data_IF_959928508925
#
_entry.id   IF_959928508925
#
_cell.length_a   1.000
_cell.length_b   1.000
_cell.length_c   1.000
_cell.angle_alpha   90.00
_cell.angle_beta   90.00
_cell.angle_gamma   90.00
#
_symmetry.space_group_name_H-M   'P 1'
#
loop_
_entity.id
_entity.type
_entity.pdbx_description
1 polymer ?
#
# COMPACT_ATOMS: atom_id res chain seq x y z
N UNK A 1 -4.21 -9.57 28.00
CA UNK A 1 -4.57 -7.99 27.63
C UNK A 1 -4.50 -7.73 26.13
N UNK A 2 -5.64 -7.75 25.25
CA UNK A 2 -5.16 -7.55 23.87
C UNK A 2 -6.37 -6.94 22.90
N UNK A 3 -6.94 -5.60 23.67
CA UNK A 3 -8.01 -4.64 23.44
C UNK A 3 -7.30 -3.82 23.08
N UNK A 4 -6.52 -2.71 23.18
CA UNK A 4 -5.89 -1.74 22.75
C UNK A 4 -5.93 -1.48 20.91
N UNK A 5 -5.45 -2.74 20.32
CA UNK A 5 -5.58 -2.89 18.64
C UNK A 5 -6.88 -2.71 17.96
N UNK A 6 -7.92 -2.73 18.55
CA UNK A 6 -9.07 -2.45 18.12
C UNK A 6 -9.84 -1.15 18.46
N UNK A 7 -9.76 -0.54 19.68
CA UNK A 7 -10.25 0.88 19.57
C UNK A 7 -9.67 1.73 18.83
N UNK A 8 -7.87 1.22 18.17
CA UNK A 8 -7.41 2.45 17.31
C UNK A 8 -7.96 2.32 15.49
N UNK A 9 -8.62 1.08 15.10
CA UNK A 9 -8.91 0.78 13.94
C UNK A 9 -10.18 1.44 13.32
N UNK A 10 -10.84 1.15 14.26
CA UNK A 10 -12.70 1.53 14.32
C UNK A 10 -13.25 3.42 14.57
N UNK A 11 -13.97 3.75 13.52
CA UNK A 11 -14.17 4.91 13.99
C UNK A 11 -15.77 4.37 14.90
N UNK A 12 -15.95 5.40 15.94
CA UNK A 12 -16.94 5.48 16.50
C UNK A 12 -18.09 6.18 15.72
N UNK A 13 -18.44 6.44 14.93
CA UNK A 13 -19.67 7.19 13.99
C UNK A 13 -19.91 5.61 13.00
N UNK A 14 -21.35 5.56 12.99
CA UNK A 14 -21.55 4.92 12.21
C UNK A 14 -21.85 5.37 10.65
N UNK A 15 -21.83 4.39 10.20
CA UNK A 15 -22.04 4.55 8.11
C UNK A 15 -22.76 5.76 8.11
N UNK A 16 -24.62 5.35 8.38
CA UNK A 16 -25.48 6.06 8.60
C UNK A 16 -25.29 7.69 9.17
N UNK A 17 -24.61 7.69 9.86
CA UNK A 17 -23.77 9.17 10.72
C UNK A 17 -22.78 10.03 9.49
N UNK A 18 -22.24 8.69 8.98
CA UNK A 18 -21.37 9.55 7.52
C UNK A 18 -22.08 9.87 6.71
N UNK A 19 -23.36 9.84 6.29
CA UNK A 19 -24.06 9.67 4.68
C UNK A 19 -24.37 8.50 4.30
N UNK A 20 -23.98 7.48 4.36
CA UNK A 20 -24.42 6.05 3.60
C UNK A 20 -25.72 6.01 3.62
N UNK A 21 -26.06 5.94 2.54
CA UNK A 21 -27.30 5.38 1.97
C UNK A 21 -27.82 3.88 2.74
N UNK A 22 -29.22 3.48 2.78
CA UNK A 22 -29.23 2.30 3.12
C UNK A 22 -29.37 0.88 2.04
N UNK A 23 -28.90 1.55 0.91
CA UNK A 23 -27.97 0.00 -0.10
C UNK A 23 -26.62 -0.03 0.33
N UNK A 24 -25.55 1.43 0.36
CA UNK A 24 -24.83 1.44 0.66
C UNK A 24 -24.57 0.23 2.16
N UNK A 25 -25.00 0.64 3.42
CA UNK A 25 -25.15 0.06 4.41
C UNK A 25 -25.36 -1.43 4.63
N UNK A 26 -26.23 -2.04 3.62
CA UNK A 26 -27.00 -3.16 3.08
C UNK A 26 -25.39 -3.79 2.32
N UNK A 27 -24.91 -3.23 1.31
CA UNK A 27 -23.71 -3.79 0.94
C UNK A 27 -22.66 -4.10 1.28
N UNK A 28 -22.58 -2.97 2.43
CA UNK A 28 -20.78 -2.81 3.02
C UNK A 28 -21.34 -4.09 4.27
N UNK A 29 -22.65 -4.51 4.51
CA UNK A 29 -22.67 -5.38 5.64
C UNK A 29 -21.98 -6.67 5.06
N UNK A 30 -23.01 -6.89 3.67
CA UNK A 30 -22.80 -8.61 3.08
C UNK A 30 -21.02 -8.83 2.89
N UNK A 31 -20.67 -7.18 2.86
CA UNK A 31 -19.15 -7.59 2.57
C UNK A 31 -18.29 -7.63 3.50
N UNK A 32 -18.95 -7.83 4.90
CA UNK A 32 -18.68 -8.47 6.51
C UNK A 32 -18.11 -6.69 7.08
N UNK A 33 -18.63 -6.25 6.47
CA UNK A 33 -17.80 -3.94 6.82
C UNK A 33 -19.21 -3.91 7.16
N UNK A 34 -19.26 -3.74 9.34
CA UNK A 34 -20.31 -3.02 10.08
C UNK A 34 -20.10 -2.13 10.30
N UNK A 35 -18.82 -1.57 11.28
CA UNK A 35 -18.37 -0.83 11.42
C UNK A 35 -17.54 -0.14 10.37
N UNK A 36 -17.34 1.28 10.38
CA UNK A 36 -16.56 1.94 9.71
C UNK A 36 -15.00 1.93 10.07
N UNK A 37 -14.21 1.81 9.30
CA UNK A 37 -12.51 2.15 9.57
C UNK A 37 -12.17 3.74 9.88
N UNK A 38 -11.08 3.99 10.67
CA UNK A 38 -11.21 4.96 10.66
C UNK A 38 -10.82 6.31 9.47
N UNK A 39 -9.63 5.77 8.74
CA UNK A 39 -10.40 6.22 7.54
C UNK A 39 -11.25 6.30 6.51
N UNK A 40 -12.34 5.28 6.43
CA UNK A 40 -13.71 5.13 6.15
C UNK A 40 -14.09 6.33 6.72
N UNK A 41 -14.26 6.75 7.45
CA UNK A 41 -15.11 7.88 8.51
C UNK A 41 -14.50 9.33 8.24
N UNK A 42 -12.94 9.15 7.79
CA UNK A 42 -12.86 10.59 7.21
C UNK A 42 -12.35 10.84 6.21
N UNK A 43 -13.04 10.30 5.25
CA UNK A 43 -12.67 10.37 3.82
C UNK A 43 -14.63 10.01 3.36
N UNK A 44 -15.37 9.50 3.86
CA UNK A 44 -16.28 9.20 3.50
C UNK A 44 -17.32 10.52 2.99
N UNK A 45 -17.37 11.35 3.66
CA UNK A 45 -18.36 12.53 3.52
C UNK A 45 -17.72 13.44 2.26
N UNK A 46 -16.31 13.96 2.25
CA UNK A 46 -15.58 14.61 1.88
C UNK A 46 -15.72 13.99 0.00
N UNK A 47 -15.35 12.95 -0.39
CA UNK A 47 -15.50 11.63 -1.19
C UNK A 47 -16.90 12.02 -1.74
N UNK A 48 -18.04 11.71 -0.70
CA UNK A 48 -19.25 11.92 -1.33
C UNK A 48 -19.76 13.37 -1.88
N UNK A 49 -19.55 14.35 -1.49
CA UNK A 49 -20.09 15.56 -1.70
C UNK A 49 -18.92 16.43 -2.76
N UNK A 50 -18.13 15.16 -3.33
CA UNK A 50 -17.10 15.79 -4.70
C UNK A 50 -15.91 16.40 -4.59
N UNK A 51 -15.26 16.37 -3.07
CA UNK A 51 -13.67 17.13 -3.31
C UNK A 51 -12.73 16.39 -3.54
N UNK A 52 -11.79 17.18 -3.91
CA UNK A 52 -10.72 16.51 -4.97
C UNK A 52 -10.04 16.01 -2.88
N UNK A 53 -9.38 14.82 -2.95
CA UNK A 53 -8.82 14.42 -1.92
C UNK A 53 -7.48 13.22 -2.17
N UNK A 54 -6.52 13.33 -1.24
CA UNK A 54 -5.58 12.66 -0.85
C UNK A 54 -5.93 11.56 0.06
N UNK A 55 -6.55 10.08 0.18
CA UNK A 55 -6.84 9.36 1.10
C UNK A 55 -5.80 8.61 1.39
N UNK A 56 -4.53 9.16 2.50
CA UNK A 56 -3.37 8.21 2.98
C UNK A 56 -3.50 7.29 4.24
N UNK A 57 -3.57 5.94 4.28
CA UNK A 57 -3.66 5.18 5.25
C UNK A 57 -2.44 4.08 4.95
N UNK A 58 -2.23 3.41 6.15
CA UNK A 58 -1.37 2.43 6.14
C UNK A 58 -2.34 1.05 5.03
N UNK A 59 -1.74 0.24 4.37
CA UNK A 59 -2.11 -1.20 4.18
C UNK A 59 -3.02 -1.74 4.94
N UNK A 60 -4.26 -2.92 4.74
CA UNK A 60 -5.48 -3.12 5.10
C UNK A 60 -5.64 -2.52 6.72
N UNK A 61 -6.10 -1.29 5.64
CA UNK A 61 -6.89 -0.11 6.77
C UNK A 61 -7.95 -0.15 6.31
N UNK A 62 -8.53 -0.35 5.19
CA UNK A 62 -10.11 -0.91 4.32
C UNK A 62 -10.20 0.48 3.52
N UNK A 63 -9.28 1.02 2.81
CA UNK A 63 -8.90 2.34 1.78
C UNK A 63 -9.34 1.76 0.92
N UNK A 64 -9.84 0.73 0.03
CA UNK A 64 -10.12 0.27 -1.08
C UNK A 64 -12.18 0.85 -0.90
N UNK A 65 -12.66 0.38 0.33
CA UNK A 65 -13.88 0.73 0.58
C UNK A 65 -14.20 2.01 1.41
N UNK A 66 -13.21 2.75 1.62
CA UNK A 66 -12.99 3.81 1.80
C UNK A 66 -13.25 5.16 0.67
N UNK A 67 -12.91 4.70 -0.20
CA UNK A 67 -13.39 5.27 -1.46
C UNK A 67 -14.66 5.05 -2.24
N UNK A 68 -14.35 3.40 -2.13
CA UNK A 68 -15.70 2.68 -3.11
C UNK A 68 -16.92 3.17 -2.58
N UNK A 69 -17.08 3.14 -1.44
CA UNK A 69 -18.33 3.64 -0.90
C UNK A 69 -19.18 4.62 -1.06
N UNK A 70 -18.27 5.53 -0.70
CA UNK A 70 -19.19 7.11 -1.27
C UNK A 70 -18.86 7.46 -2.92
N UNK A 71 -18.22 6.77 -3.51
CA UNK A 71 -18.07 6.64 -4.76
C UNK A 71 -19.07 6.06 -5.58
N UNK A 72 -19.62 4.54 -5.45
CA UNK A 72 -20.44 4.06 -5.48
C UNK A 72 -21.74 4.68 -5.34
N UNK A 73 -21.53 4.81 -4.63
CA UNK A 73 -23.32 5.63 -4.02
C UNK A 73 -23.45 6.97 -4.98
N UNK A 74 -22.49 7.77 -5.15
CA UNK A 74 -22.84 9.53 -5.83
C UNK A 74 -23.24 8.64 -7.16
N UNK A 75 -22.70 7.07 -7.91
CA UNK A 75 -22.52 6.58 -9.20
C UNK A 75 -23.87 6.72 -9.48
N UNK A 76 -24.58 5.99 -8.14
CA UNK A 76 -26.07 5.72 -7.98
C UNK A 76 -26.96 6.38 -8.12
N UNK A 77 -26.90 7.61 -7.57
CA UNK A 77 -27.45 8.86 -6.93
C UNK A 77 -27.38 9.51 -8.72
N UNK A 78 -26.31 9.66 -9.15
CA UNK A 78 -26.17 10.41 -10.19
C UNK A 78 -26.82 9.64 -11.76
N UNK A 79 -26.88 8.25 -11.75
CA UNK A 79 -27.55 7.80 -12.52
C UNK A 79 -28.87 7.51 -12.62
N UNK A 80 -29.62 7.92 -11.26
CA UNK A 80 -30.99 7.67 -11.08
C UNK A 80 -31.35 9.13 -11.69
N UNK A 81 -30.75 10.51 -11.79
CA UNK A 81 -30.85 12.17 -12.33
C UNK A 81 -31.38 11.78 -14.13
N UNK A 82 -29.96 11.41 -14.23
CA UNK A 82 -29.69 10.86 -15.36
C UNK A 82 -28.95 9.84 -16.24
N UNK A 83 -29.95 8.66 -16.48
CA UNK A 83 -29.60 7.65 -16.92
C UNK A 83 -28.62 7.29 -18.34
N UNK A 84 -28.58 8.42 -18.79
CA UNK A 84 -27.26 8.47 -20.25
C UNK A 84 -26.53 7.37 -20.04
N UNK A 85 -26.65 7.02 -21.26
CA UNK A 85 -24.97 5.75 -22.22
C UNK A 85 -24.10 6.49 -22.37
N UNK A 86 -22.79 6.50 -22.29
CA UNK A 86 -21.75 6.01 -23.20
C UNK A 86 -20.29 7.24 -22.38
N UNK A 87 -20.53 6.98 -21.39
CA UNK A 87 -19.66 8.07 -20.31
C UNK A 87 -19.32 7.31 -19.14
N UNK A 88 -18.32 6.56 -18.56
CA UNK A 88 -18.09 6.12 -17.36
C UNK A 88 -18.13 7.20 -15.86
N UNK A 89 -19.03 7.04 -14.99
CA UNK A 89 -18.93 8.18 -14.22
C UNK A 89 -17.91 7.77 -13.36
N UNK A 90 -17.26 7.08 -12.96
CA UNK A 90 -16.11 6.51 -12.52
C UNK A 90 -15.35 5.78 -13.02
N UNK A 91 -13.79 6.41 -13.18
CA UNK A 91 -12.58 5.60 -13.67
C UNK A 91 -11.42 5.48 -12.23
N UNK A 92 -11.24 4.03 -12.10
CA UNK A 92 -10.32 3.79 -10.87
C UNK A 92 -9.23 3.14 -11.63
N UNK A 93 -7.89 3.94 -11.47
CA UNK A 93 -6.32 3.30 -11.73
C UNK A 93 -6.04 2.57 -11.18
N UNK A 94 -5.43 1.17 -11.21
CA UNK A 94 -4.56 0.45 -10.40
C UNK A 94 -3.01 0.57 -11.24
N UNK A 95 -1.98 0.62 -10.51
CA UNK A 95 -0.47 0.41 -10.82
C UNK A 95 -0.68 -0.86 -11.85
N UNK A 96 -1.19 -2.27 -11.25
CA UNK A 96 -1.15 -3.39 -11.80
C UNK A 96 -2.20 -4.36 -12.25
N UNK A 97 -2.54 -4.97 -12.98
CA UNK A 97 -3.47 -6.31 -13.30
C UNK A 97 -4.48 -6.80 -12.31
N UNK A 98 -3.51 -7.41 -11.31
CA UNK A 98 -3.84 -7.80 -10.32
C UNK A 98 -4.54 -7.22 -8.82
N UNK A 99 -4.14 -5.77 -9.02
CA UNK A 99 -4.94 -4.84 -7.90
C UNK A 99 -6.33 -4.00 -8.94
N UNK A 100 -6.16 -4.11 -9.88
CA UNK A 100 -7.16 -3.80 -10.86
C UNK A 100 -8.19 -4.66 -10.60
N UNK A 101 -7.86 -5.92 -11.02
CA UNK A 101 -8.83 -7.47 -10.59
C UNK A 101 -9.52 -7.43 -9.00
N UNK A 102 -8.43 -6.87 -8.06
CA UNK A 102 -9.28 -7.21 -6.71
C UNK A 102 -9.73 -6.00 -6.71
N UNK A 103 -9.78 -4.80 -6.80
CA UNK A 103 -10.60 -3.63 -6.98
C UNK A 103 -11.80 -3.60 -7.50
N UNK A 104 -11.81 -4.03 -8.67
CA UNK A 104 -13.04 -4.73 -9.42
C UNK A 104 -13.95 -5.69 -8.57
N UNK A 105 -13.62 -6.36 -7.93
CA UNK A 105 -14.15 -7.72 -7.36
C UNK A 105 -15.08 -6.72 -6.57
N UNK A 106 -14.37 -6.08 -5.54
CA UNK A 106 -15.14 -5.33 -4.28
C UNK A 106 -16.15 -4.29 -4.78
N UNK A 107 -15.52 -3.66 -6.08
CA UNK A 107 -16.58 -2.44 -6.34
C UNK A 107 -17.88 -3.57 -7.17
N UNK A 108 -17.54 -4.69 -7.80
CA UNK A 108 -18.89 -5.47 -8.14
C UNK A 108 -19.66 -6.10 -6.83
N UNK A 109 -19.32 -6.95 -6.24
CA UNK A 109 -19.59 -6.67 -4.68
C UNK A 109 -20.88 -5.39 -4.56
N UNK A 110 -19.93 -4.17 -4.12
CA UNK A 110 -21.07 -3.46 -3.82
C UNK A 110 -22.48 -3.18 -5.10
N UNK A 111 -22.05 -2.80 -6.75
CA UNK A 111 -23.08 -3.09 -7.63
C UNK A 111 -23.98 -3.89 -7.48
N UNK A 112 -23.70 -5.15 -7.06
CA UNK A 112 -24.54 -6.63 -7.18
C UNK A 112 -25.77 -6.64 -6.32
N UNK A 113 -24.70 -5.95 -5.09
CA UNK A 113 -26.09 -6.09 -3.71
C UNK A 113 -27.08 -4.84 -3.31
N UNK A 114 -26.25 -3.66 -4.02
CA UNK A 114 -27.56 -2.47 -4.36
C UNK A 114 -28.50 -2.86 -5.33
N UNK A 115 -28.94 -3.68 -4.89
CA UNK A 115 -30.50 -3.69 -5.95
C UNK A 115 -31.38 -2.59 -5.62
N UNK A 116 -31.26 -1.91 -6.21
CA UNK A 116 -32.27 -0.59 -6.38
C UNK A 116 -32.93 -0.59 -7.59
N UNK A 117 -33.63 0.18 -7.73
CA UNK A 117 -34.78 0.50 -9.11
C UNK A 117 -33.28 0.70 -10.27
N UNK A 118 -32.14 0.94 -10.28
CA UNK A 118 -31.17 1.25 -11.33
C UNK A 118 -29.76 0.44 -10.76
N UNK A 119 -29.44 -0.47 -11.96
CA UNK A 119 -28.61 -1.09 -11.74
C UNK A 119 -27.44 -0.41 -11.91
N UNK A 120 -25.71 -0.68 -11.51
CA UNK A 120 -24.95 0.34 -11.74
C UNK A 120 -23.99 -1.58 -12.27
N UNK A 121 -23.34 -0.91 -13.79
CA UNK A 121 -22.32 -1.86 -14.54
C UNK A 121 -21.15 -1.43 -14.01
N UNK A 122 -20.27 -2.32 -13.48
CA UNK A 122 -18.44 -2.51 -13.48
C UNK A 122 -18.02 -3.05 -14.93
N UNK A 123 -16.61 -2.44 -15.08
CA UNK A 123 -15.94 -3.17 -16.41
C UNK A 123 -14.50 -3.14 -15.96
N UNK A 124 -13.85 -4.45 -16.09
CA UNK A 124 -12.20 -4.60 -15.79
C UNK A 124 -11.83 -4.31 -17.15
N UNK A 125 -10.34 -3.35 -17.01
CA UNK A 125 -9.80 -3.10 -18.69
C UNK A 125 -8.60 -2.94 -18.01
N UNK A 126 -7.84 -4.79 -18.03
CA UNK A 126 -6.78 -4.41 -18.16
C UNK A 126 -5.99 -5.40 -19.20
N UNK A 127 -4.88 -6.09 -19.18
CA UNK A 127 -3.94 -6.77 -20.16
C UNK A 127 -4.61 -8.29 -20.13
N UNK A 128 -4.85 -8.59 -18.96
CA UNK A 128 -5.80 -9.80 -19.13
C UNK A 128 -6.99 -9.63 -19.34
N UNK A 129 -7.75 -8.76 -19.66
CA UNK A 129 -9.24 -8.87 -19.74
C UNK A 129 -9.68 -8.66 -21.17
N UNK A 130 -8.93 -9.38 -22.07
CA UNK A 130 -8.85 -9.69 -23.53
C UNK A 130 -8.37 -8.18 -24.29
N UNK A 131 -8.90 -8.42 -26.12
CA UNK A 131 -8.21 -7.34 -26.47
C UNK A 131 -9.07 -6.17 -26.84
N UNK A 132 -8.33 -5.52 -27.14
CA UNK A 132 -8.57 -3.73 -26.66
C UNK A 132 -10.03 -3.37 -27.94
N UNK A 133 -10.23 -4.02 -28.92
CA UNK A 133 -10.94 -4.02 -29.85
C UNK A 133 -12.28 -4.22 -29.32
N UNK A 134 -12.34 -5.60 -28.54
CA UNK A 134 -13.45 -6.23 -27.54
C UNK A 134 -14.16 -5.39 -26.66
N UNK A 135 -13.12 -4.75 -25.64
CA UNK A 135 -13.62 -3.80 -24.60
C UNK A 135 -13.93 -2.50 -25.33
N UNK A 136 -13.57 -1.99 -26.44
CA UNK A 136 -13.72 -0.67 -27.08
C UNK A 136 -15.54 -1.06 -27.62
N UNK A 137 -15.18 -2.08 -28.07
CA UNK A 137 -17.19 -2.45 -28.37
C UNK A 137 -17.61 -2.72 -27.29
N UNK A 138 -17.72 -3.42 -26.20
CA UNK A 138 -18.45 -3.17 -25.42
C UNK A 138 -18.55 -2.20 -24.53
N UNK A 139 -17.53 -1.07 -24.52
CA UNK A 139 -17.92 0.65 -24.06
C UNK A 139 -18.79 1.52 -25.13
N UNK A 140 -18.89 1.08 -25.98
CA UNK A 140 -19.49 1.72 -27.00
C UNK A 140 -21.27 1.03 -27.29
N UNK A 141 -21.00 0.42 -26.69
CA UNK A 141 -22.63 -1.08 -27.05
C UNK A 141 -23.40 -0.71 -25.52
N UNK A 142 -22.13 -0.85 -24.70
CA UNK A 142 -23.30 -1.48 -23.21
C UNK A 142 -23.04 -0.08 -22.21
N UNK A 143 -23.80 0.47 -21.83
CA UNK A 143 -23.66 1.36 -20.50
C UNK A 143 -23.18 1.24 -19.89
N UNK A 144 -21.72 1.61 -19.21
CA UNK A 144 -20.74 1.11 -18.07
C UNK A 144 -20.37 2.19 -17.55
N UNK A 145 -21.08 2.03 -16.22
CA UNK A 145 -20.47 3.16 -15.01
C UNK A 145 -19.45 3.42 -14.53
N UNK A 146 -18.86 2.22 -13.92
CA UNK A 146 -17.66 2.23 -13.20
C UNK A 146 -16.93 1.47 -14.50
N UNK A 147 -15.66 1.95 -14.36
CA UNK A 147 -14.35 1.44 -15.28
C UNK A 147 -13.11 1.23 -14.15
N UNK A 148 -12.36 -0.30 -14.03
CA UNK A 148 -11.34 -0.14 -13.21
C UNK A 148 -10.61 -0.69 -14.23
N UNK A 149 -9.15 0.24 -14.56
CA UNK A 149 -8.40 -0.27 -15.32
C UNK A 149 -6.58 -0.02 -14.58
N UNK A 150 -6.06 -0.53 -15.84
CA UNK A 150 -4.56 0.02 -15.72
C UNK A 150 -4.50 1.13 -16.56
N UNK A 151 -3.33 1.97 -16.36
CA UNK A 151 -2.99 2.97 -17.32
C UNK A 151 -3.24 3.37 -18.45
N UNK A 152 -1.77 2.35 -18.84
CA UNK A 152 -1.69 2.05 -20.40
C UNK A 152 -2.83 1.13 -21.06
N UNK A 153 -3.83 0.82 -20.36
CA UNK A 153 -5.28 0.31 -21.24
C UNK A 153 -6.04 1.62 -20.98
N UNK A 154 -6.30 2.06 -20.05
CA UNK A 154 -7.21 3.24 -20.62
C UNK A 154 -6.92 4.17 -21.26
N UNK A 155 -5.67 5.29 -21.41
CA UNK A 155 -4.90 5.42 -22.04
C UNK A 155 -5.37 5.22 -23.54
N UNK A 156 -4.41 4.07 -24.14
CA UNK A 156 -5.44 3.30 -25.52
C UNK A 156 -6.77 3.53 -25.61
N UNK A 157 -7.86 3.55 -24.72
CA UNK A 157 -9.04 3.59 -24.96
C UNK A 157 -9.33 5.01 -25.15
N UNK A 158 -8.84 5.71 -24.16
CA UNK A 158 -8.75 7.69 -24.74
C UNK A 158 -8.50 8.01 -26.21
N UNK A 159 -7.97 7.32 -27.12
CA UNK A 159 -7.24 7.63 -28.15
C UNK A 159 -8.50 7.11 -29.53
N UNK A 160 -8.73 7.88 -30.25
CA UNK A 160 -9.46 7.56 -31.42
C UNK A 160 -8.37 6.57 -32.12
N UNK A 161 -8.70 5.31 -32.70
CA UNK A 161 -8.70 4.80 -33.67
C UNK A 161 -9.46 4.34 -34.62
N UNK A 162 -8.59 4.37 -36.37
CA UNK A 162 -9.66 3.64 -37.52
C UNK A 162 -10.54 4.86 -37.53
N UNK A 163 -10.60 6.16 -37.15
CA UNK A 163 -11.40 7.03 -37.74
C UNK A 163 -12.94 6.69 -36.82
N UNK A 164 -13.07 6.21 -35.53
CA UNK A 164 -14.03 6.16 -34.46
C UNK A 164 -13.59 6.88 -33.09
N UNK A 165 -14.71 7.40 -32.49
CA UNK A 165 -14.16 8.33 -31.64
C UNK A 165 -13.92 7.21 -30.50
N UNK A 166 -13.51 7.86 -29.72
CA UNK A 166 -12.74 7.21 -28.12
C UNK A 166 -13.59 6.12 -27.80
N UNK A 167 -13.00 5.18 -27.28
CA UNK A 167 -14.39 4.56 -26.91
C UNK A 167 -14.81 5.04 -25.01
N UNK A 168 -13.28 5.06 -24.24
CA UNK A 168 -13.42 5.42 -22.88
C UNK A 168 -13.48 7.43 -23.33
N UNK A 169 -15.33 7.59 -22.67
CA UNK A 169 -15.23 9.43 -22.59
C UNK A 169 -15.30 9.70 -21.44
N UNK A 170 -14.06 10.74 -20.73
CA UNK A 170 -14.12 10.98 -19.65
C UNK A 170 -14.66 12.90 -19.57
N UNK A 171 -15.06 13.67 -20.78
CA UNK A 171 -15.63 14.77 -20.67
C UNK A 171 -16.79 14.96 -19.76
N UNK A 172 -17.36 13.62 -19.31
CA UNK A 172 -19.09 14.05 -18.54
C UNK A 172 -18.81 13.88 -16.83
N UNK A 173 -17.97 15.29 -16.37
CA UNK A 173 -17.62 15.05 -14.92
C UNK A 173 -17.44 13.65 -14.39
N UNK A 174 -16.45 13.06 -14.90
CA UNK A 174 -16.08 11.81 -13.97
C UNK A 174 -15.13 12.03 -12.69
N UNK A 175 -15.75 11.20 -11.84
CA UNK A 175 -14.71 10.78 -10.73
C UNK A 175 -13.72 10.09 -11.60
N UNK A 176 -12.12 10.40 -11.09
CA UNK A 176 -11.25 9.57 -11.34
C UNK A 176 -9.92 9.12 -9.79
N UNK A 177 -10.22 8.04 -9.71
CA UNK A 177 -9.51 7.40 -8.88
C UNK A 177 -8.21 6.94 -9.19
N UNK A 178 -6.81 7.21 -8.38
CA UNK A 178 -5.42 6.90 -8.94
C UNK A 178 -5.34 5.80 -7.30
N UNK A 179 -5.09 5.02 -7.49
CA UNK A 179 -4.94 3.56 -6.35
C UNK A 179 -3.41 3.79 -6.60
N UNK A 180 -2.59 3.65 -4.83
CA UNK A 180 -0.99 2.93 -4.97
C UNK A 180 -0.98 4.72 -5.81
N UNK A 181 -1.07 5.68 -5.57
CA UNK A 181 -0.70 6.96 -6.22
C UNK A 181 0.76 7.40 -6.15
N UNK A 182 1.28 6.36 -5.07
CA UNK A 182 2.99 6.54 -4.71
C UNK A 182 3.72 5.77 -5.69
N UNK A 183 3.16 4.72 -6.27
CA UNK A 183 3.21 3.89 -7.07
C UNK A 183 3.47 4.85 -9.16
N UNK A 184 2.05 5.18 -8.72
CA UNK A 184 1.56 5.57 -9.77
C UNK A 184 2.54 7.24 -10.45
N UNK A 185 2.82 7.78 -9.49
CA UNK A 185 3.33 9.12 -10.15
C UNK A 185 4.94 8.75 -9.98
N UNK A 186 5.65 7.84 -9.09
CA UNK A 186 7.03 7.60 -9.31
C UNK A 186 7.76 6.94 -10.29
N UNK A 187 6.36 6.79 -11.16
CA UNK A 187 6.81 5.55 -12.70
C UNK A 187 6.11 6.10 -14.01
N UNK A 188 7.49 6.97 -14.12
CA UNK A 188 6.88 7.75 -15.52
C UNK A 188 6.14 7.34 -17.17
N UNK A 189 6.72 5.53 -16.54
CA UNK A 189 5.81 4.68 -17.77
C UNK A 189 4.16 4.36 -18.06
N UNK A 190 4.14 4.31 -16.55
CA UNK A 190 2.37 4.81 -16.64
C UNK A 190 1.88 5.69 -17.86
N UNK A 191 2.24 7.09 -17.83
CA UNK A 191 1.63 7.70 -18.75
C UNK A 191 0.60 8.22 -18.58
N UNK A 192 0.24 8.99 -16.97
CA UNK A 192 -0.87 9.31 -16.73
C UNK A 192 -1.50 10.88 -17.39
N UNK A 193 -0.52 11.48 -17.81
CA UNK A 193 -0.95 12.79 -18.15
C UNK A 193 -2.02 13.23 -19.39
N UNK A 194 -2.31 11.85 -20.44
CA UNK A 194 -3.62 12.28 -21.31
C UNK A 194 -5.03 11.54 -20.47
N UNK A 195 -4.73 11.12 -19.77
CA UNK A 195 -5.94 10.45 -18.62
C UNK A 195 -6.39 12.12 -18.18
N UNK A 196 -5.45 12.96 -17.42
CA UNK A 196 -5.96 14.18 -17.19
C UNK A 196 -6.15 15.20 -18.12
N UNK A 197 -5.80 15.27 -19.22
CA UNK A 197 -6.25 16.03 -20.30
C UNK A 197 -7.27 15.69 -20.93
N UNK A 198 -7.82 14.56 -20.51
CA UNK A 198 -9.11 14.08 -21.26
C UNK A 198 -10.44 14.41 -20.61
N UNK A 199 -10.04 14.66 -18.97
CA UNK A 199 -10.79 14.47 -18.05
C UNK A 199 -11.38 15.49 -18.21
N UNK A 200 -12.73 16.10 -17.57
CA UNK A 200 -13.21 17.71 -17.89
C UNK A 200 -12.86 18.63 -16.61
N UNK A 201 -12.89 19.60 -16.68
CA UNK A 201 -12.30 20.92 -15.79
C UNK A 201 -13.28 20.32 -14.68
N UNK A 202 -14.50 20.25 -14.57
CA UNK A 202 -14.71 19.52 -13.06
C UNK A 202 -14.55 18.04 -12.71
N UNK A 203 -14.37 17.39 -13.23
CA UNK A 203 -13.57 15.72 -12.71
C UNK A 203 -13.41 15.75 -11.40
N UNK A 204 -13.41 15.17 -10.35
CA UNK A 204 -13.37 14.93 -9.18
C UNK A 204 -11.89 14.35 -9.27
N UNK A 205 -10.67 14.27 -8.71
CA UNK A 205 -9.48 13.55 -8.56
C UNK A 205 -9.33 12.72 -7.00
N UNK A 206 -9.12 11.49 -6.76
CA UNK A 206 -9.17 11.03 -5.96
C UNK A 206 -7.78 10.02 -5.87
N UNK A 207 -6.77 10.57 -4.95
CA UNK A 207 -5.63 9.79 -5.03
C UNK A 207 -5.52 8.88 -3.21
N UNK A 208 -5.22 7.69 -3.77
CA UNK A 208 -5.25 6.40 -2.57
C UNK A 208 -3.97 6.10 -2.45
N UNK A 209 -3.43 6.49 -1.27
CA UNK A 209 -1.89 5.57 -1.08
C UNK A 209 -1.80 4.84 0.41
N UNK A 210 -1.15 3.70 0.75
CA UNK A 210 -0.37 3.73 2.09
C UNK A 210 0.83 4.68 2.64
N UNK A 211 1.62 5.53 1.48
CA UNK A 211 2.84 6.07 1.63
C UNK A 211 2.32 7.22 1.10
N UNK A 212 2.85 8.32 1.91
CA UNK A 212 2.99 10.01 1.43
C UNK A 212 4.00 10.31 1.52
N UNK A 213 4.75 10.07 -0.01
CA UNK A 213 6.56 10.90 0.08
C UNK A 213 6.34 12.27 -0.06
N UNK A 214 6.94 13.06 0.53
CA UNK A 214 7.04 14.47 0.14
C UNK A 214 6.68 14.71 -1.14
N UNK A 215 7.60 14.00 -2.34
CA UNK A 215 7.55 14.50 -3.60
C UNK A 215 6.07 14.37 -4.42
N UNK A 216 5.34 12.96 -3.60
CA UNK A 216 4.31 12.85 -4.69
C UNK A 216 3.05 14.48 -3.74
N UNK A 217 2.97 14.81 -2.29
CA UNK A 217 2.23 15.16 -2.19
C UNK A 217 2.25 16.99 -2.91
N UNK A 218 3.82 17.16 -2.80
CA UNK A 218 4.54 18.25 -3.63
C UNK A 218 3.21 18.71 -4.54
N UNK A 219 3.83 17.59 -5.56
CA UNK A 219 2.97 17.36 -7.09
C UNK A 219 1.67 17.58 -6.87
N UNK A 220 1.05 16.55 -5.70
CA UNK A 220 -0.62 16.85 -5.73
C UNK A 220 -0.64 18.30 -5.29
N UNK A 221 -0.30 18.79 -4.42
CA UNK A 221 -0.57 20.08 -3.97
C UNK A 221 -0.65 21.10 -4.94
N UNK A 222 0.79 20.86 -5.75
CA UNK A 222 1.00 21.95 -6.87
C UNK A 222 0.01 21.99 -7.85
N UNK A 223 -0.82 20.51 -8.68
CA UNK A 223 -1.63 20.61 -9.77
C UNK A 223 -3.19 20.74 -9.01
N UNK A 224 -3.20 20.17 -7.82
CA UNK A 224 -4.79 20.23 -7.09
C UNK A 224 -4.38 21.57 -5.98
N UNK A 225 -4.20 22.89 -5.80
CA UNK A 225 -4.08 24.17 -4.66
C UNK A 225 -5.21 23.25 -3.57
N UNK A 226 -6.28 23.51 -3.75
CA UNK A 226 -7.66 23.05 -3.12
C UNK A 226 -7.85 21.67 -2.49
N UNK A 227 -6.71 20.28 -2.82
CA UNK A 227 -6.76 19.14 -1.92
C UNK A 227 -7.48 18.72 -0.45
N UNK A 228 -7.88 17.86 -0.01
CA UNK A 228 -8.24 18.19 0.91
C UNK A 228 -7.19 16.93 1.42
N UNK A 229 -6.29 17.04 2.61
CA UNK A 229 -5.13 15.45 2.51
C UNK A 229 -5.32 15.02 3.66
N UNK A 230 -6.30 14.04 3.71
CA UNK A 230 -7.26 12.69 4.94
C UNK A 230 -6.25 11.54 4.73
N UNK A 231 -5.32 12.08 6.33
CA UNK A 231 -4.30 11.16 6.73
C UNK A 231 -5.03 10.16 8.03
N UNK A 232 -4.94 8.71 7.99
CA UNK A 232 -5.38 8.16 9.23
C UNK A 232 -4.28 8.41 10.03
N UNK A 233 -4.38 7.21 11.14
CA UNK A 233 -3.81 7.73 12.46
C UNK A 233 -2.71 6.71 12.62
N UNK A 234 -2.59 5.40 11.41
CA UNK A 234 -1.46 4.29 11.16
C UNK A 234 -0.66 4.76 9.88
N UNK A 235 -0.83 5.59 9.35
CA UNK A 235 -0.16 6.47 8.02
C UNK A 235 1.62 6.46 8.47
N UNK A 236 2.36 5.57 7.95
CA UNK A 236 3.47 5.58 7.84
C UNK A 236 3.86 4.81 9.91
N UNK A 237 3.29 4.56 10.12
CA UNK A 237 3.90 3.43 11.29
C UNK A 237 3.84 2.26 11.07
N UNK A 238 4.38 1.69 11.49
CA UNK A 238 4.37 -0.26 11.43
C UNK A 238 3.28 -0.87 12.45
N UNK A 239 2.85 -2.23 12.35
CA UNK A 239 1.87 -2.57 13.05
C UNK A 239 2.86 -2.60 14.24
N UNK A 240 2.42 -2.55 15.32
CA UNK A 240 2.74 -2.47 16.74
C UNK A 240 3.05 -4.02 17.23
N UNK A 241 2.44 -4.70 16.46
CA UNK A 241 2.33 -6.28 17.05
C UNK A 241 3.20 -7.19 16.14
N UNK A 242 3.95 -6.64 15.21
CA UNK A 242 4.92 -7.14 14.23
C UNK A 242 6.45 -7.47 15.18
N UNK A 243 6.64 -8.50 15.34
CA UNK A 243 8.25 -9.13 16.05
C UNK A 243 9.18 -8.94 15.03
N UNK A 244 10.30 -7.96 14.86
CA UNK A 244 11.47 -7.94 13.84
C UNK A 244 12.47 -8.54 14.32
N UNK A 245 13.04 -9.26 13.52
CA UNK A 245 14.70 -9.64 13.91
C UNK A 245 15.83 -9.73 12.95
N UNK A 246 16.78 -9.15 13.38
CA UNK A 246 17.62 -8.66 12.86
C UNK A 246 18.78 -9.74 12.11
N UNK A 247 19.07 -9.88 11.14
CA UNK A 247 20.39 -10.88 11.42
C UNK A 247 21.47 -9.62 10.45
N UNK A 248 22.79 -9.53 10.92
CA UNK A 248 23.70 -9.81 10.14
C UNK A 248 24.00 -10.34 9.70
N UNK A 249 24.29 -10.09 8.07
CA UNK A 249 25.09 -10.91 7.50
C UNK A 249 26.58 -10.47 6.69
N UNK A 250 26.84 -9.40 7.53
CA UNK A 250 28.22 -8.74 7.30
C UNK A 250 29.62 -9.83 6.90
N UNK A 251 30.69 -9.50 5.99
CA UNK A 251 31.67 -10.26 6.06
C UNK A 251 32.91 -10.02 7.39
N UNK A 252 33.04 -11.11 7.62
CA UNK A 252 34.17 -10.18 8.95
C UNK A 252 35.64 -9.85 8.28
N UNK A 253 35.15 -8.66 7.99
CA UNK A 253 36.55 -7.81 7.93
C UNK A 253 37.82 -7.88 7.41
N UNK A 254 38.26 -9.04 6.51
CA UNK A 254 39.75 -9.28 5.65
C UNK A 254 39.34 -9.55 4.31
N UNK A 255 37.95 -8.97 4.11
CA UNK A 255 38.26 -8.57 2.20
C UNK A 255 37.91 -7.33 2.19
N UNK A 256 38.56 -6.60 1.78
CA UNK A 256 38.40 -4.79 0.56
C UNK A 256 37.12 -5.37 -0.44
N UNK A 257 36.30 -4.28 0.01
CA UNK A 257 35.08 -4.60 -0.45
C UNK A 257 34.56 -4.34 -1.48
N UNK A 258 35.80 -4.25 -2.77
CA UNK A 258 35.82 -4.44 -3.92
C UNK A 258 36.26 -5.15 -5.33
N UNK A 259 36.47 -6.10 -4.81
CA UNK A 259 36.13 -7.58 -5.34
C UNK A 259 35.53 -7.92 -5.22
N UNK A 260 35.12 -8.60 -7.27
CA UNK A 260 34.17 -8.86 -7.44
C UNK A 260 33.37 -10.68 -6.59
N UNK A 261 34.85 -11.38 -5.93
CA UNK A 261 34.63 -12.50 -5.19
C UNK A 261 33.81 -12.01 -3.44
N UNK A 262 34.27 -11.12 -3.53
CA UNK A 262 33.27 -10.58 -1.88
C UNK A 262 31.83 -9.77 -2.69
N UNK A 263 31.66 -9.99 -3.19
CA UNK A 263 30.27 -9.53 -3.52
C UNK A 263 29.21 -10.93 -3.87
N UNK A 264 29.75 -11.81 -3.98
CA UNK A 264 29.33 -13.25 -4.46
C UNK A 264 29.51 -14.06 -3.28
N UNK A 265 30.34 -13.78 -2.26
CA UNK A 265 30.46 -14.14 -1.14
C UNK A 265 29.52 -13.38 -0.25
N UNK A 266 29.48 -12.55 -0.06
CA UNK A 266 28.29 -11.76 1.00
C UNK A 266 26.68 -12.02 0.11
N UNK A 267 26.68 -12.37 -0.76
CA UNK A 267 25.06 -12.83 -1.63
C UNK A 267 24.97 -14.52 -1.05
N UNK A 268 25.87 -15.12 -1.07
CA UNK A 268 26.29 -17.00 -0.66
C UNK A 268 26.02 -16.68 0.74
N UNK A 269 26.28 -15.92 1.67
CA UNK A 269 26.23 -15.65 2.90
C UNK A 269 24.77 -15.64 3.71
N UNK A 270 23.92 -14.40 2.59
CA UNK A 270 22.51 -13.87 2.70
C UNK A 270 21.63 -15.44 2.21
N UNK A 271 22.25 -16.13 1.11
CA UNK A 271 21.27 -17.33 0.82
C UNK A 271 21.18 -18.13 2.18
N UNK A 272 22.48 -18.66 2.48
CA UNK A 272 22.40 -19.87 3.43
C UNK A 272 22.12 -19.05 4.94
N UNK A 273 21.86 -18.10 5.20
CA UNK A 273 21.20 -17.13 6.25
C UNK A 273 19.89 -17.65 5.97
N UNK A 274 19.33 -17.41 5.20
CA UNK A 274 17.85 -17.62 4.46
C UNK A 274 17.35 -18.69 4.07
N UNK A 275 18.02 -19.59 4.29
CA UNK A 275 17.86 -21.16 4.06
C UNK A 275 17.71 -21.33 5.51
N UNK A 276 18.44 -21.51 5.73
CA UNK A 276 18.94 -21.48 7.76
C UNK A 276 17.46 -21.26 8.63
N UNK A 277 17.16 -19.76 8.12
CA UNK A 277 15.91 -18.88 8.86
C UNK A 277 14.37 -19.75 8.58
N UNK A 278 14.38 -20.25 7.01
CA UNK A 278 13.33 -21.03 6.86
C UNK A 278 12.99 -22.39 7.29
N UNK A 279 14.73 -23.29 7.36
CA UNK A 279 14.43 -24.08 8.25
C UNK A 279 14.30 -24.39 9.91
N UNK A 280 14.85 -23.54 10.22
CA UNK A 280 14.41 -23.56 11.99
C UNK A 280 13.66 -23.13 12.29
N UNK A 281 12.37 -22.15 11.40
CA UNK A 281 10.85 -21.57 11.54
C UNK A 281 10.30 -21.68 10.60
N UNK A 282 9.94 -22.99 9.92
CA UNK A 282 9.14 -22.76 9.25
C UNK A 282 7.76 -22.43 9.16
N UNK A 283 6.99 -21.25 9.02
CA UNK A 283 5.88 -20.50 8.73
C UNK A 283 5.38 -21.15 7.20
N UNK A 284 3.62 -21.02 7.50
CA UNK A 284 2.91 -21.52 6.43
C UNK A 284 3.09 -20.54 5.35
N UNK A 285 3.14 -19.20 5.49
CA UNK A 285 3.32 -18.38 4.50
C UNK A 285 4.37 -17.27 4.71
N UNK A 286 5.16 -17.03 3.93
CA UNK A 286 6.80 -16.17 3.82
C UNK A 286 6.38 -15.61 2.76
N UNK A 287 6.98 -14.15 2.78
CA UNK A 287 7.07 -13.34 1.54
C UNK A 287 8.42 -13.07 1.77
N UNK A 288 9.32 -13.42 0.77
CA UNK A 288 10.99 -12.81 0.39
C UNK A 288 10.61 -11.64 -0.88
N UNK A 289 11.38 -10.42 0.27
CA UNK A 289 11.54 -9.42 -0.86
C UNK A 289 13.30 -9.32 -1.03
N UNK A 290 13.11 -8.77 -2.62
CA UNK A 290 14.52 -8.67 -3.27
C UNK A 290 13.91 -7.32 -4.18
N UNK A 291 14.99 -6.66 -3.78
CA UNK A 291 15.30 -5.42 -4.86
C UNK A 291 15.45 -5.40 -6.49
N UNK A 292 15.72 -6.58 -7.13
CA UNK A 292 15.92 -6.84 -8.27
C UNK A 292 15.07 -8.04 -8.58
N UNK A 293 14.97 -8.40 -10.03
CA UNK A 293 14.52 -9.80 -10.57
C UNK A 293 15.21 -10.35 -10.72
N UNK A 294 16.41 -10.14 -11.01
CA UNK A 294 18.11 -11.43 -10.38
C UNK A 294 17.81 -11.83 -9.03
N UNK A 295 18.23 -10.29 -8.30
CA UNK A 295 17.49 -11.39 -6.49
C UNK A 295 16.94 -12.26 -6.21
N UNK A 296 15.82 -12.35 -7.25
CA UNK A 296 14.72 -13.19 -6.85
C UNK A 296 14.71 -14.58 -7.52
N UNK A 297 15.47 -14.56 -8.68
CA UNK A 297 15.83 -16.21 -9.40
C UNK A 297 16.95 -16.54 -8.41
N UNK A 298 17.77 -15.74 -7.88
CA UNK A 298 18.78 -16.52 -7.10
C UNK A 298 18.36 -17.14 -6.01
N UNK A 299 17.14 -16.37 -5.29
CA UNK A 299 16.69 -16.77 -3.74
C UNK A 299 16.07 -18.03 -4.42
N UNK A 300 15.42 -17.86 -5.68
CA UNK A 300 14.56 -19.10 -6.00
C UNK A 300 15.49 -20.52 -6.11
N UNK A 301 16.18 -20.31 -6.78
CA UNK A 301 17.56 -21.18 -7.40
C UNK A 301 18.12 -21.95 -6.10
N UNK A 302 17.99 -20.91 -5.13
CA UNK A 302 18.72 -21.43 -3.84
C UNK A 302 17.86 -22.42 -3.19
N UNK A 303 16.50 -22.01 -2.82
CA UNK A 303 15.35 -22.71 -2.34
C UNK A 303 15.12 -24.08 -3.17
N UNK A 304 15.11 -23.98 -4.51
CA UNK A 304 15.03 -25.27 -5.13
C UNK A 304 16.17 -26.27 -5.44
N UNK A 305 17.45 -25.76 -5.13
CA UNK A 305 18.82 -26.40 -4.97
C UNK A 305 18.82 -27.36 -3.68
N UNK A 306 18.36 -26.42 -2.42
CA UNK A 306 18.14 -27.37 -1.31
C UNK A 306 17.14 -28.02 -1.10
N UNK A 307 15.77 -27.89 -1.79
CA UNK A 307 14.69 -29.36 -1.65
C UNK A 307 13.85 -29.47 -2.89
N UNK A 308 14.85 -30.23 -3.54
CA UNK A 308 14.29 -30.06 -5.04
C UNK A 308 13.13 -31.07 -5.37
N UNK A 309 12.06 -31.93 -4.22
CA UNK A 309 11.18 -32.06 -4.17
C UNK A 309 10.04 -31.90 -3.61
N UNK A 310 10.28 -30.09 -3.32
CA UNK A 310 9.46 -29.53 -2.77
C UNK A 310 8.52 -29.98 -1.08
N UNK A 311 9.58 -30.51 -0.55
CA UNK A 311 9.02 -31.54 0.74
C UNK A 311 8.85 -30.50 1.70
N UNK A 312 10.09 -29.77 2.23
CA UNK A 312 10.22 -28.73 3.12
C UNK A 312 9.51 -27.39 2.97
N UNK A 313 9.34 -27.01 1.63
CA UNK A 313 8.56 -25.58 1.11
C UNK A 313 8.49 -25.48 -0.51
N UNK A 314 7.82 -24.59 -0.62
CA UNK A 314 7.37 -24.33 -2.09
C UNK A 314 7.75 -22.87 -2.28
N UNK A 315 8.31 -22.91 -3.20
CA UNK A 315 9.04 -21.62 -4.11
C UNK A 315 8.29 -20.96 -4.71
N UNK A 316 7.72 -20.07 -4.96
CA UNK A 316 6.71 -19.10 -5.43
C UNK A 316 7.54 -18.22 -6.28
N UNK A 317 7.63 -18.04 -7.80
CA UNK A 317 8.33 -16.46 -8.53
C UNK A 317 6.57 -15.58 -7.98
N UNK A 318 7.42 -14.18 -8.47
CA UNK A 318 6.20 -13.00 -8.71
C UNK A 318 6.94 -12.30 -8.20
N UNK A 319 7.62 -11.64 -9.46
CA UNK A 319 8.26 -10.52 -10.15
C UNK A 319 8.45 -10.23 -11.31
N UNK A 320 8.15 -9.03 -12.60
CA UNK A 320 7.89 -8.59 -13.40
C UNK A 320 7.97 -9.47 -14.66
N UNK A 321 9.51 -9.87 -14.44
CA UNK A 321 9.74 -10.88 -15.41
C UNK A 321 8.53 -12.37 -15.16
N UNK A 322 8.05 -13.02 -14.39
CA UNK A 322 6.97 -13.69 -14.26
C UNK A 322 5.97 -13.50 -15.84
N UNK A 323 5.49 -14.56 -16.58
CA UNK A 323 4.02 -14.18 -17.26
C UNK A 323 2.77 -14.38 -16.54
N UNK A 324 1.81 -13.04 -16.70
CA UNK A 324 0.59 -12.93 -15.79
C UNK A 324 0.00 -14.16 -15.62
N UNK A 325 -0.13 -14.93 -16.47
CA UNK A 325 -0.47 -15.84 -16.00
C UNK A 325 0.35 -17.29 -14.92
N UNK A 326 1.45 -17.36 -14.60
CA UNK A 326 2.39 -17.93 -13.79
C UNK A 326 2.39 -17.19 -12.63
N UNK A 327 1.96 -15.32 -12.78
CA UNK A 327 2.45 -15.04 -11.55
C UNK A 327 0.73 -15.22 -10.86
N UNK A 328 -0.12 -14.98 -11.53
CA UNK A 328 -1.89 -15.53 -10.89
C UNK A 328 -1.62 -17.14 -10.13
N UNK A 329 -0.78 -17.92 -11.19
CA UNK A 329 -1.09 -19.13 -10.25
C UNK A 329 -0.37 -19.17 -8.99
N UNK A 330 0.87 -18.51 -9.03
CA UNK A 330 1.78 -18.52 -7.89
C UNK A 330 0.96 -17.47 -7.06
N UNK A 331 0.27 -16.30 -6.79
CA UNK A 331 -0.57 -16.00 -5.69
C UNK A 331 -1.66 -16.97 -5.73
N UNK A 332 -2.64 -17.79 -6.45
CA UNK A 332 -3.68 -18.23 -6.13
C UNK A 332 -2.95 -19.19 -5.50
N UNK A 333 -1.98 -20.15 -5.63
CA UNK A 333 -1.59 -21.20 -4.79
C UNK A 333 -0.98 -20.55 -3.09
N UNK A 334 -0.48 -19.38 -3.39
CA UNK A 334 -0.11 -18.68 -2.16
C UNK A 334 -1.02 -18.81 -1.09
N UNK A 335 -2.58 -18.49 -1.52
CA UNK A 335 -3.73 -17.74 -1.10
C UNK A 335 -4.36 -19.15 -0.31
N UNK A 336 -4.22 -19.85 -1.30
CA UNK A 336 -4.73 -21.09 -0.97
C UNK A 336 -4.53 -21.33 0.65
N UNK A 337 -5.55 -22.04 1.32
CA UNK A 337 -5.78 -22.82 2.77
C UNK A 337 -5.10 -24.04 3.14
N UNK A 338 -4.78 -25.02 1.90
CA UNK A 338 -4.73 -26.08 2.30
C UNK A 338 -3.52 -26.46 1.62
N UNK A 339 -2.90 -25.77 1.75
CA UNK A 339 -1.45 -26.44 1.82
C UNK A 339 -0.36 -27.58 2.51
N UNK A 340 0.14 -28.21 1.66
CA UNK A 340 0.77 -29.63 2.52
C UNK A 340 2.22 -28.71 3.21
N UNK A 341 2.76 -27.76 2.61
CA UNK A 341 4.00 -27.56 2.88
C UNK A 341 4.12 -26.28 3.06
N UNK A 342 4.93 -25.28 3.72
CA UNK A 342 5.30 -23.92 3.45
C UNK A 342 5.14 -23.46 2.45
N UNK A 343 4.77 -22.32 2.06
CA UNK A 343 4.68 -21.46 0.41
C UNK A 343 5.45 -20.33 0.99
N UNK A 344 6.43 -20.06 0.09
CA UNK A 344 7.90 -19.07 0.24
C UNK A 344 7.33 -18.51 -1.33
N UNK A 345 6.49 -17.19 -1.33
CA UNK A 345 6.67 -16.16 -2.38
C UNK A 345 7.83 -15.35 -2.34
N UNK A 346 8.38 -15.42 -3.11
CA UNK A 346 10.10 -14.52 -3.97
C UNK A 346 9.47 -13.28 -4.98
N UNK A 347 9.04 -11.88 -4.41
CA UNK A 347 9.03 -11.19 -4.92
C UNK A 347 9.58 -9.26 -4.84
N UNK A 348 9.22 -8.62 -5.59
CA UNK A 348 9.81 -7.61 -6.04
C UNK A 348 8.94 -6.03 -5.23
N UNK A 349 9.14 -5.25 -4.73
CA UNK A 349 8.31 -4.24 -4.51
C UNK A 349 7.05 -4.30 -5.71
N UNK A 350 7.55 -4.13 -6.50
CA UNK A 350 6.46 -3.33 -7.99
C UNK A 350 5.54 -4.42 -7.84
N UNK A 351 6.18 -5.68 -8.17
CA UNK A 351 5.20 -6.85 -7.99
C UNK A 351 4.09 -6.91 -7.06
N UNK A 352 4.90 -7.30 -5.57
CA UNK A 352 4.02 -6.89 -4.52
C UNK A 352 2.88 -6.24 -4.24
N UNK A 353 2.74 -5.23 -4.75
CA UNK A 353 1.75 -4.15 -5.17
C UNK A 353 0.24 -4.87 -5.43
N UNK A 354 -0.66 -4.46 -4.86
CA UNK A 354 -1.80 -5.01 -4.62
C UNK A 354 -1.94 -6.60 -3.95
N UNK A 355 -0.70 -7.11 -3.14
CA UNK A 355 -1.51 -8.34 -2.60
C UNK A 355 -2.05 -8.51 -1.49
N UNK A 356 -2.98 -8.19 -1.44
CA UNK A 356 -4.18 -8.14 -0.32
C UNK A 356 -4.75 -9.50 0.12
N UNK A 357 -4.10 -10.18 0.62
CA UNK A 357 -4.72 -11.08 1.84
C UNK A 357 -5.47 -11.54 2.72
N UNK A 358 -5.87 -10.40 3.04
CA UNK A 358 -6.77 -9.94 4.06
C UNK A 358 -8.12 -9.70 3.75
N UNK A 359 -8.52 -9.92 2.40
CA UNK A 359 -10.21 -9.92 2.25
C UNK A 359 -10.56 -10.51 0.88
N UNK A 360 -9.97 -11.68 0.94
CA UNK A 360 -10.96 -12.41 0.38
C UNK A 360 -12.35 -12.39 0.36
N UNK A 361 -13.07 -11.98 -0.84
CA UNK A 361 -14.61 -12.00 -0.18
C UNK A 361 -15.15 -13.26 -0.22
N UNK A 362 -14.74 -14.33 0.44
CA UNK A 362 -15.35 -15.29 0.60
C UNK A 362 -16.61 -15.46 0.86
N UNK A 363 -17.78 -16.04 0.46
CA UNK A 363 -19.54 -16.23 0.33
C UNK A 363 -19.59 -16.31 2.30
N UNK A 364 -19.77 -15.39 2.72
CA UNK A 364 -20.53 -14.69 3.75
C UNK A 364 -21.29 -16.23 4.04
N UNK A 365 -20.98 -17.82 4.73
CA UNK A 365 -21.67 -18.52 5.06
C UNK A 365 -22.30 -17.95 6.52
N UNK A 366 -22.91 -17.19 6.60
CA UNK A 366 -24.38 -17.06 7.17
C UNK A 366 -23.85 -17.03 8.98
N UNK A 367 -22.77 -17.38 9.53
CA UNK A 367 -22.46 -17.67 10.71
C UNK A 367 -21.38 -16.72 11.70
N UNK A 368 -21.62 -16.30 12.71
CA UNK A 368 -20.91 -15.39 13.07
C UNK A 368 -19.72 -15.42 14.01
N UNK A 369 -18.81 -16.88 14.11
CA UNK A 369 -18.87 -17.55 14.67
C UNK A 369 -17.35 -18.26 14.22
N UNK A 370 -17.49 -18.10 13.06
CA UNK A 370 -16.47 -19.02 11.95
C UNK A 370 -15.14 -17.62 11.79
N UNK A 371 -14.54 -17.28 12.17
CA UNK A 371 -13.41 -16.43 12.34
C UNK A 371 -13.31 -16.71 11.14
N UNK A 372 -13.01 -15.57 10.07
CA UNK A 372 -12.58 -15.39 8.61
C UNK A 372 -11.20 -15.70 8.80
N UNK A 373 -10.76 -17.16 8.18
CA UNK A 373 -9.72 -17.66 7.91
C UNK A 373 -8.86 -16.62 7.42
N UNK A 374 -9.06 -15.77 7.33
CA UNK A 374 -7.88 -14.43 6.26
C UNK A 374 -6.45 -15.19 6.17
N UNK A 375 -5.98 -15.14 4.80
CA UNK A 375 -5.02 -15.42 4.26
C UNK A 375 -3.49 -14.88 4.97
N UNK A 376 -3.43 -14.71 5.42
CA UNK A 376 -2.50 -13.87 6.25
C UNK A 376 -0.93 -14.09 5.83
N UNK A 377 0.06 -13.22 5.63
CA UNK A 377 1.43 -13.52 5.83
C UNK A 377 2.21 -13.60 7.17
N UNK A 378 2.57 -14.82 7.71
CA UNK A 378 2.84 -15.32 8.49
C UNK A 378 4.21 -14.64 9.00
N UNK A 379 4.90 -14.55 7.79
CA UNK A 379 6.11 -14.03 8.03
C UNK A 379 6.58 -13.05 6.93
N UNK A 380 7.60 -12.15 7.12
CA UNK A 380 8.16 -11.40 5.77
C UNK A 380 9.67 -11.12 6.12
N UNK A 381 10.50 -11.45 4.86
CA UNK A 381 12.01 -11.69 4.78
C UNK A 381 12.40 -10.52 4.09
N UNK A 382 12.83 -9.46 4.47
CA UNK A 382 13.66 -8.87 3.56
C UNK A 382 14.92 -9.07 3.36
N UNK A 383 15.32 -9.83 1.97
CA UNK A 383 16.18 -10.48 1.82
C UNK A 383 17.32 -9.49 1.44
N UNK A 384 16.93 -8.29 0.62
CA UNK A 384 17.54 -7.01 0.26
C UNK A 384 16.86 -5.93 1.14
N UNK A 385 17.65 -5.31 1.94
CA UNK A 385 17.54 -3.95 2.57
C UNK A 385 16.26 -2.83 1.67
N UNK A 386 15.33 -2.45 1.97
CA UNK A 386 14.48 -1.38 1.91
C UNK A 386 15.18 -0.24 0.77
N UNK A 387 14.98 -0.09 -0.18
CA UNK A 387 15.82 1.48 -0.45
C UNK A 387 15.54 3.35 -0.04
N UNK A 388 13.98 2.90 0.78
CA UNK A 388 13.73 3.60 1.33
C UNK A 388 12.86 3.51 2.36
N UNK A 389 11.52 4.46 3.15
CA UNK A 389 11.10 4.25 4.47
C UNK A 389 9.98 3.70 4.51
N UNK A 390 9.28 4.33 2.69
CA UNK A 390 8.20 3.87 2.33
C UNK A 390 7.96 2.16 1.92
N UNK A 391 8.78 2.02 1.38
CA UNK A 391 9.86 0.48 0.88
C UNK A 391 8.77 -0.25 2.23
N UNK A 392 10.01 0.04 3.53
CA UNK A 392 10.13 -0.32 4.59
C UNK A 392 8.52 -0.66 4.84
N UNK A 393 7.61 0.13 5.03
CA UNK A 393 6.63 0.03 5.83
C UNK A 393 5.87 -0.69 4.74
N UNK A 394 5.98 -0.60 3.37
CA UNK A 394 5.11 -1.32 2.77
C UNK A 394 5.12 -3.04 2.79
N UNK A 395 6.56 -3.40 3.07
CA UNK A 395 7.01 -5.04 2.85
C UNK A 395 6.80 -5.08 4.37
N UNK A 396 7.06 -4.57 5.29
CA UNK A 396 6.33 -4.73 7.01
C UNK A 396 5.07 -4.96 6.85
N UNK A 397 4.67 -4.03 6.16
CA UNK A 397 2.69 -4.32 6.38
C UNK A 397 1.93 -5.33 5.42
N UNK A 398 2.58 -6.27 5.08
CA UNK A 398 2.25 -7.55 4.36
C UNK A 398 1.81 -8.73 6.02
N UNK A 399 2.87 -8.31 6.67
CA UNK A 399 2.55 -9.50 7.95
C UNK A 399 1.75 -8.61 8.99
N UNK A 400 1.10 -8.57 9.98
CA UNK A 400 0.61 -8.24 11.13
C UNK A 400 -0.78 -7.34 10.85
N UNK A 401 -1.25 -7.95 10.22
CA UNK A 401 -2.96 -6.87 9.54
C UNK A 401 -4.03 -7.76 10.49
N UNK A 402 -4.89 -6.37 10.42
CA UNK A 402 -5.95 -6.60 11.58
C UNK A 402 -5.84 -7.10 13.01
N UNK A 403 -4.52 -6.60 13.80
CA UNK A 403 -4.09 -7.15 14.84
C UNK A 403 -3.42 -8.49 15.67
N UNK A 404 -2.96 -9.19 14.14
CA UNK A 404 -2.66 -10.68 13.92
C UNK A 404 -0.81 -10.32 14.46
N UNK A 405 -0.19 -11.16 15.26
CA UNK A 405 0.73 -11.47 15.10
C UNK A 405 1.72 -11.68 13.73
N UNK A 406 2.59 -11.00 13.23
CA UNK A 406 3.53 -11.19 12.33
C UNK A 406 5.28 -11.26 12.48
N UNK A 407 5.78 -12.22 11.68
CA UNK A 407 7.25 -12.02 12.07
C UNK A 407 7.91 -11.71 10.59
N UNK A 408 8.35 -10.36 10.75
CA UNK A 408 9.76 -9.88 10.05
C UNK A 408 11.22 -10.24 10.34
N UNK A 409 11.72 -11.06 9.35
CA UNK A 409 13.25 -10.48 9.29
C UNK A 409 14.11 -9.88 8.42
N UNK A 410 14.81 -9.37 8.66
CA UNK A 410 15.78 -8.68 8.10
C UNK A 410 16.70 -8.91 7.76
N UNK A 411 17.86 -9.42 6.65
CA UNK A 411 18.85 -10.12 6.20
C UNK A 411 19.72 -8.68 5.98
N UNK A 412 20.60 -7.72 6.88
CA UNK A 412 21.66 -6.37 6.45
C UNK A 412 22.38 -6.78 6.75
N UNK A 413 23.73 -6.17 5.82
CA UNK A 413 25.46 -6.02 5.48
C UNK A 413 26.06 -4.58 5.55
N UNK A 414 26.80 -4.60 6.93
CA UNK A 414 27.64 -3.57 6.55
C UNK A 414 26.95 -2.28 6.71
N UNK A 415 26.64 -1.00 5.87
CA UNK A 415 25.95 0.31 6.40
C UNK A 415 24.82 0.03 6.83
N UNK A 416 24.05 -1.20 6.22
CA UNK A 416 22.48 -1.01 6.68
C UNK A 416 22.16 -1.92 7.66
N UNK A 417 22.94 -2.59 8.54
CA UNK A 417 22.97 -3.14 10.05
C UNK A 417 22.49 -1.85 11.21
N UNK A 418 23.15 -0.93 11.09
CA UNK A 418 22.84 0.87 11.87
C UNK A 418 21.81 1.15 11.92
N UNK A 419 21.27 1.24 10.00
CA UNK A 419 19.91 1.08 9.64
C UNK A 419 18.72 0.65 9.96
N UNK A 420 19.25 0.05 9.85
CA UNK A 420 18.37 -1.62 10.30
C UNK A 420 17.53 -1.35 11.64
N UNK A 421 18.75 -1.57 12.66
CA UNK A 421 18.23 -1.24 13.96
C UNK A 421 17.91 0.02 14.22
N UNK A 422 18.05 1.64 13.69
CA UNK A 422 17.08 3.07 13.85
C UNK A 422 15.69 2.54 13.90
N UNK A 423 15.39 1.97 12.28
CA UNK A 423 14.12 2.05 11.79
C UNK A 423 13.23 0.85 12.82
N UNK A 424 13.83 0.07 13.41
CA UNK A 424 13.08 -0.98 13.94
C UNK A 424 13.08 -0.80 15.37
N UNK A 425 13.70 0.10 15.99
CA UNK A 425 14.05 0.89 17.65
C UNK A 425 12.53 2.24 16.96
N UNK A 426 12.45 2.65 16.08
CA UNK A 426 11.59 3.84 15.63
C UNK A 426 9.93 3.40 15.60
N UNK A 427 10.41 2.09 14.76
CA UNK A 427 9.02 1.06 14.73
C UNK A 427 7.93 0.41 15.67
N UNK A 428 8.77 0.31 16.41
CA UNK A 428 8.79 -0.34 17.82
C UNK A 428 8.30 0.42 18.69
N UNK A 429 8.45 1.87 18.68
CA UNK A 429 7.92 2.83 19.79
C UNK A 429 6.73 3.37 19.52
N UNK A 430 6.02 2.79 17.74
CA UNK A 430 5.04 3.40 17.36
C UNK A 430 4.94 4.60 16.85
N UNK A 431 6.47 5.36 16.61
CA UNK A 431 6.32 6.53 16.24
C UNK A 431 6.62 6.68 14.52
N UNK A 432 5.67 7.73 14.02
CA UNK A 432 5.70 7.88 12.97
C UNK A 432 7.33 7.82 12.30
N UNK A 433 7.35 7.69 10.75
CA UNK A 433 9.08 7.51 10.51
C UNK A 433 8.99 8.93 9.70
N UNK A 434 7.47 9.30 9.12
CA UNK A 434 7.74 10.44 8.69
C UNK A 434 6.93 11.82 9.14
N UNK A 435 7.34 13.00 9.12
CA UNK A 435 6.08 14.08 9.50
C UNK A 435 5.16 14.00 8.61
N UNK A 436 3.89 14.24 9.03
CA UNK A 436 2.73 15.04 8.08
C UNK A 436 3.24 16.17 8.27
N UNK A 437 2.63 16.83 6.61
CA UNK A 437 2.31 18.18 6.33
C UNK A 437 1.10 18.69 7.06
N UNK A 438 1.25 20.18 7.42
CA UNK A 438 -0.17 20.36 8.29
C UNK A 438 -0.43 20.76 9.97
N UNK A 439 0.59 19.97 10.60
CA UNK A 439 0.67 19.97 11.99
C UNK A 439 0.80 18.85 12.40
N UNK A 440 1.21 18.42 13.50
CA UNK A 440 1.88 18.78 14.81
C UNK A 440 3.36 19.14 15.34
N UNK A 441 4.13 20.26 15.21
CA UNK A 441 5.47 20.54 15.89
C UNK A 441 4.84 21.11 17.62
N UNK A 442 3.77 21.42 18.27
CA UNK A 442 3.37 21.84 19.24
C UNK A 442 3.33 20.85 20.54
N UNK A 443 3.70 19.48 20.73
CA UNK A 443 3.43 18.56 21.73
C UNK A 443 4.56 18.05 22.04
N UNK A 444 5.82 18.31 21.73
CA UNK A 444 7.31 18.24 22.80
C UNK A 444 8.21 18.90 22.95
N UNK A 445 7.82 20.18 24.07
CA UNK A 445 8.30 20.38 24.56
C UNK A 445 8.08 20.17 26.13
N UNK A 446 8.50 19.17 26.34
CA UNK A 446 9.16 19.21 28.04
C UNK A 446 9.62 19.90 28.46
N UNK A 447 8.96 20.63 29.61
CA UNK A 447 9.22 21.32 30.16
C UNK A 447 10.53 20.45 31.68
N UNK A 448 11.55 21.15 31.49
CA UNK A 448 12.65 20.34 32.65
C UNK A 448 11.67 21.06 33.51
N UNK A 449 11.44 20.11 34.60
CA UNK A 449 11.22 20.81 36.22
C UNK A 449 12.26 21.08 36.53
N UNK A 450 11.90 22.81 36.53
CA UNK A 450 12.91 23.87 37.59
C UNK A 450 13.10 23.10 38.70
N UNK A 451 14.03 22.47 39.21
CA UNK A 451 14.56 22.03 40.31
C UNK A 451 15.27 23.15 41.46
N UNK A 452 14.08 23.18 42.48
CA UNK A 452 14.20 23.97 43.71
C UNK A 452 15.89 24.27 44.19
N UNK A 453 16.11 25.52 43.57
CA UNK A 453 17.30 26.18 44.68
C UNK A 453 17.44 26.00 46.06
N UNK A 454 18.33 25.05 46.80
CA UNK A 454 18.85 25.24 48.05
C UNK A 454 20.24 26.15 48.51
N UNK A 455 20.37 26.88 49.27
CA UNK A 455 21.51 27.50 49.50
C UNK A 455 22.27 26.69 49.45
N UNK A 456 23.74 27.37 48.96
CA UNK A 456 24.93 26.57 49.67
C UNK A 456 26.25 28.08 49.37
N UNK A 457 26.42 28.96 50.33
CA UNK A 457 27.48 30.03 50.59
C UNK A 457 28.75 29.25 50.78
N UNK A 458 29.80 29.33 50.18
CA UNK A 458 31.13 29.81 50.14
C UNK A 458 32.02 29.68 49.16
N UNK A 459 32.45 31.07 48.84
CA UNK A 459 33.82 31.80 49.25
C UNK A 459 34.72 31.23 48.55
N UNK A 460 35.07 31.74 47.38
CA UNK A 460 36.85 32.16 47.75
C UNK A 460 37.90 32.39 46.14
N UNK A 461 38.49 33.33 45.58
CA UNK A 461 39.46 34.01 45.37
C UNK A 461 39.66 33.24 43.61
N UNK A 462 39.81 34.30 42.74
CA UNK A 462 40.87 35.04 42.05
C UNK A 462 41.19 34.12 40.93
N UNK A 463 41.41 34.88 39.41
CA UNK A 463 42.17 35.98 39.29
C UNK A 463 42.17 36.24 37.63
N UNK A 464 41.93 37.25 37.36
CA UNK A 464 41.50 38.09 36.32
C UNK A 464 43.11 37.72 35.14
N UNK A 465 42.72 37.91 33.58
CA UNK A 465 43.57 38.62 33.06
C UNK A 465 42.77 39.01 31.49
N UNK A 466 42.79 40.20 31.19
CA UNK A 466 42.12 40.60 29.86
C UNK A 466 43.48 40.85 29.07
N UNK A 467 42.64 40.43 28.08
CA UNK A 467 43.38 41.33 26.43
C UNK A 467 42.69 40.58 25.13
N UNK A 468 41.90 41.23 24.23
CA UNK A 468 41.66 42.30 23.74
C UNK A 468 43.16 42.10 22.07
N UNK A 469 42.74 41.99 21.13
CA UNK A 469 42.45 42.15 19.58
C UNK A 469 44.04 42.20 18.78
N UNK A 470 43.60 41.86 18.13
CA UNK A 470 43.89 42.23 16.41
C UNK A 470 43.74 41.80 15.20
N UNK A 471 42.99 41.71 13.98
CA UNK A 471 42.78 42.03 12.95
C UNK A 471 44.37 41.93 12.47
N UNK A 472 43.63 41.00 11.04
CA UNK A 472 44.72 41.23 10.03
C UNK A 472 44.35 40.50 8.46
N UNK A 473 43.76 41.36 7.48
CA UNK A 473 43.22 40.86 6.34
C UNK A 473 44.83 40.45 5.39
N UNK A 474 44.01 40.14 4.40
CA UNK A 474 45.33 39.24 3.60
C UNK A 474 45.59 38.29 3.14
N UNK A 475 46.01 37.32 2.02
CA UNK A 475 45.24 37.71 0.25
C UNK A 475 44.56 36.58 0.13
#
# INVERSE_FOLDING_TARGET
>A
EGGGSREHFFSVKSFAELGASAEIISALRTLGVETPSRIQSLSFAALLEGSNAVVAEQTGSGKTLAYLAPLVQRCLEAKRKDPSKGAPRLLILAPTAELAEQVHSVCRGLCEVVKADVTLSSLLVTSSSGSLGSIASVLRKRSTDIVVATPGRAVALLKAQGGRPPALDLSRDPCIVLDEVDVLFLDDSFGLQPIGAAASAQAQFVFVTATLPQEVLKTLTTEFPAIQVLCGPGLHRAAPGVRKVLLDCSLDGRGRASDKGTVETALQKKLDTLVSVLEARPLRRTIVFCNSVDGCRRVENALNREDRREMKWKALPYHSAVSSDAAQRSLSTFSALNSLVPLVLVCTDRASRGMDFGFSAGRATGRPSDSIETAGVDHVILFDFPRDVAEWVRRVGRTGRAGRKGLVTILAQGKQVPLARDLIVKTSKGERLYDLPGGDSSSRKTQRPRGSASKGRNSNRGSASRRRVKRTRRK
#
